data_IF_078003033057
#
_entry.id   IF_078003033057
#
_cell.length_a   1.000
_cell.length_b   1.000
_cell.length_c   1.000
_cell.angle_alpha   90.00
_cell.angle_beta   90.00
_cell.angle_gamma   90.00
#
_symmetry.space_group_name_H-M   'P 1'
#
loop_
_entity.id
_entity.type
_entity.pdbx_description
1 polymer ?
#
# COMPACT_ATOMS: atom_id res chain seq x y z
N UNK A 1 41.88 43.50 -58.56
CA UNK A 1 40.41 43.83 -58.51
C UNK A 1 39.88 42.46 -59.34
N UNK A 2 39.72 41.74 -58.42
CA UNK A 2 38.27 41.01 -57.93
C UNK A 2 37.65 40.10 -58.31
N UNK A 3 37.02 38.97 -57.56
CA UNK A 3 36.40 37.99 -57.93
C UNK A 3 36.96 36.48 -57.39
N UNK A 4 37.46 36.39 -56.59
CA UNK A 4 37.49 34.73 -55.99
C UNK A 4 37.15 34.31 -54.37
N UNK A 5 35.74 35.06 -53.86
CA UNK A 5 36.17 34.55 -52.38
C UNK A 5 34.51 34.03 -52.10
N UNK A 6 34.16 34.11 -53.26
CA UNK A 6 32.36 34.10 -53.04
C UNK A 6 32.11 32.25 -52.85
N UNK A 7 33.17 30.93 -52.42
CA UNK A 7 32.44 29.93 -52.81
C UNK A 7 32.22 29.13 -51.26
N UNK A 8 33.16 29.36 -50.25
CA UNK A 8 33.35 29.35 -49.19
C UNK A 8 32.25 29.78 -48.37
N UNK A 9 31.34 30.73 -48.65
CA UNK A 9 30.11 30.69 -47.97
C UNK A 9 29.15 30.04 -47.36
N UNK A 10 28.70 29.48 -48.97
CA UNK A 10 27.58 28.39 -48.87
C UNK A 10 27.62 27.10 -48.42
N UNK A 11 28.90 26.25 -48.20
CA UNK A 11 29.21 25.65 -47.05
C UNK A 11 28.94 25.14 -45.99
N UNK A 12 29.30 26.25 -45.52
CA UNK A 12 29.28 26.58 -43.94
C UNK A 12 27.84 27.06 -43.66
N UNK A 13 26.72 27.49 -44.56
CA UNK A 13 25.72 27.86 -44.11
C UNK A 13 24.51 26.43 -44.25
N UNK A 14 25.30 25.37 -44.80
CA UNK A 14 24.52 24.24 -45.35
C UNK A 14 25.02 23.43 -44.52
N UNK A 15 25.92 23.74 -43.79
CA UNK A 15 26.35 22.46 -42.58
C UNK A 15 25.60 22.85 -40.87
N UNK A 16 25.15 24.50 -40.68
CA UNK A 16 24.67 24.93 -40.18
C UNK A 16 23.57 24.64 -39.73
N UNK A 17 22.77 24.56 -41.16
CA UNK A 17 21.50 24.07 -41.45
C UNK A 17 21.34 22.33 -41.06
N UNK A 18 22.21 22.00 -41.43
CA UNK A 18 22.44 20.66 -41.26
C UNK A 18 22.32 20.30 -39.35
N UNK A 19 23.27 20.82 -38.81
CA UNK A 19 23.52 20.38 -37.59
C UNK A 19 21.98 21.44 -36.45
N UNK A 20 21.28 22.13 -37.17
CA UNK A 20 19.94 22.69 -36.60
C UNK A 20 19.10 21.43 -36.99
N UNK A 21 18.50 20.99 -38.03
CA UNK A 21 18.02 19.84 -38.50
C UNK A 21 18.41 18.75 -37.67
N UNK A 22 19.40 18.26 -37.22
CA UNK A 22 19.91 17.31 -36.14
C UNK A 22 19.31 17.26 -35.02
N UNK A 23 19.77 18.65 -34.67
CA UNK A 23 19.52 19.65 -32.98
C UNK A 23 17.79 19.03 -33.07
N UNK A 24 17.55 19.38 -33.88
CA UNK A 24 15.88 19.71 -34.03
C UNK A 24 15.56 18.64 -34.22
N UNK A 25 16.26 17.32 -34.75
CA UNK A 25 15.19 15.98 -34.68
C UNK A 25 15.68 15.05 -33.44
N UNK A 26 16.39 15.18 -32.69
CA UNK A 26 17.08 15.05 -31.46
C UNK A 26 16.25 15.31 -30.47
N UNK A 27 15.95 16.73 -30.44
CA UNK A 27 14.86 17.68 -29.67
C UNK A 27 13.58 17.10 -29.74
N UNK A 28 13.03 16.87 -31.04
CA UNK A 28 11.99 16.05 -31.14
C UNK A 28 12.08 14.45 -31.00
N UNK A 29 12.96 13.99 -30.97
CA UNK A 29 13.04 12.43 -30.34
C UNK A 29 12.58 12.49 -29.33
N UNK A 30 13.21 13.28 -28.31
CA UNK A 30 12.70 13.72 -27.09
C UNK A 30 10.77 13.82 -26.23
N UNK A 31 10.13 14.18 -27.75
CA UNK A 31 8.69 13.95 -26.82
C UNK A 31 8.61 12.12 -26.38
N UNK A 32 8.47 12.79 -25.09
CA UNK A 32 8.06 11.67 -24.29
C UNK A 32 7.19 11.18 -24.84
N UNK A 33 7.05 9.93 -24.87
CA UNK A 33 6.30 8.82 -24.96
C UNK A 33 5.28 8.62 -24.15
N UNK A 34 4.13 9.30 -24.21
CA UNK A 34 2.71 9.24 -23.50
C UNK A 34 2.72 8.03 -23.00
N UNK A 35 2.65 7.34 -22.00
CA UNK A 35 2.68 5.70 -21.64
C UNK A 35 1.00 5.85 -21.42
N UNK A 36 0.39 4.79 -22.09
CA UNK A 36 -0.95 4.45 -21.73
C UNK A 36 -0.96 4.23 -20.22
N UNK A 37 -1.85 4.47 -19.30
CA UNK A 37 -2.24 3.60 -18.04
C UNK A 37 -3.41 3.67 -18.20
N UNK A 38 -4.11 2.23 -17.70
CA UNK A 38 -5.68 1.51 -18.00
C UNK A 38 -5.54 1.30 -16.41
N UNK A 39 -6.73 2.07 -15.89
CA UNK A 39 -6.93 1.80 -14.52
C UNK A 39 -8.60 1.15 -14.25
N UNK A 40 -8.63 0.07 -14.01
CA UNK A 40 -9.44 -0.69 -13.85
C UNK A 40 -10.08 -1.07 -12.19
N UNK A 41 -11.63 -0.64 -11.97
CA UNK A 41 -12.33 -0.22 -11.03
C UNK A 41 -13.49 -1.36 -11.18
N UNK A 42 -13.82 -1.99 -10.27
CA UNK A 42 -14.73 -3.09 -10.08
C UNK A 42 -16.34 -2.36 -10.55
N UNK A 43 -16.23 -1.08 -10.14
CA UNK A 43 -17.39 0.15 -10.35
C UNK A 43 -17.20 1.26 -10.04
N UNK A 44 -17.45 2.69 -10.18
CA UNK A 44 -17.33 3.89 -10.14
C UNK A 44 -17.62 3.94 -8.49
N UNK A 45 -16.52 4.86 -7.24
CA UNK A 45 -16.66 5.36 -6.28
C UNK A 45 -15.97 6.85 -6.30
N UNK A 46 -16.55 6.89 -4.46
CA UNK A 46 -15.52 8.36 -4.35
C UNK A 46 -14.09 7.99 -4.18
N UNK A 47 -13.74 6.73 -3.76
CA UNK A 47 -12.72 6.46 -3.35
C UNK A 47 -11.62 6.28 -4.86
N UNK A 48 -12.38 5.49 -5.99
CA UNK A 48 -11.86 5.17 -7.35
C UNK A 48 -11.50 6.67 -7.76
N UNK A 49 -12.68 7.44 -7.99
CA UNK A 49 -12.64 7.99 -8.66
C UNK A 49 -11.55 9.43 -8.10
N UNK A 50 -11.42 9.75 -6.80
CA UNK A 50 -10.38 10.26 -6.33
C UNK A 50 -8.81 9.60 -6.41
N UNK A 51 -9.28 8.45 -6.54
CA UNK A 51 -7.23 8.02 -6.63
C UNK A 51 -7.14 8.11 -8.17
N UNK A 52 -8.23 8.12 -9.16
CA UNK A 52 -7.39 8.31 -10.56
C UNK A 52 -7.57 9.68 -11.19
N UNK A 53 -8.48 10.82 -10.14
CA UNK A 53 -7.96 12.08 -10.02
C UNK A 53 -6.57 12.64 -9.96
N UNK A 54 -6.31 12.00 -9.23
CA UNK A 54 -4.95 12.38 -8.32
C UNK A 54 -3.64 11.59 -9.05
N UNK A 55 -4.15 10.39 -9.53
CA UNK A 55 -3.19 9.95 -10.34
C UNK A 55 -2.58 10.64 -11.28
N UNK A 56 -3.97 10.99 -12.32
CA UNK A 56 -3.76 11.88 -13.43
C UNK A 56 -3.41 13.53 -13.45
N UNK A 57 -3.08 14.26 -11.72
CA UNK A 57 -2.11 15.33 -11.83
C UNK A 57 -0.89 14.83 -11.56
N UNK A 58 -0.25 13.52 -11.14
CA UNK A 58 0.90 13.26 -10.97
C UNK A 58 1.41 13.05 -12.91
N UNK A 59 0.52 12.12 -13.52
CA UNK A 59 1.02 11.79 -14.62
C UNK A 59 0.61 12.34 -15.94
N UNK A 60 1.16 13.91 -15.69
CA UNK A 60 0.03 15.21 -16.81
C UNK A 60 0.52 14.88 -18.18
N UNK A 61 1.40 13.87 -18.70
CA UNK A 61 1.97 13.35 -19.51
C UNK A 61 1.59 12.28 -20.08
N UNK A 62 1.09 11.16 -19.47
CA UNK A 62 0.56 9.93 -19.75
C UNK A 62 -0.94 9.94 -19.88
N UNK A 63 -1.58 9.04 -20.53
CA UNK A 63 -2.92 8.54 -20.92
C UNK A 63 -3.86 7.83 -20.19
N UNK A 64 -4.38 8.78 -18.85
CA UNK A 64 -4.98 7.46 -17.85
C UNK A 64 -6.70 6.83 -18.30
N UNK A 65 -6.59 6.23 -18.95
CA UNK A 65 -7.61 5.57 -18.97
C UNK A 65 -8.47 4.97 -17.80
N UNK A 66 -9.64 4.66 -17.91
CA UNK A 66 -10.36 4.06 -16.85
C UNK A 66 -10.98 3.43 -16.93
N UNK A 67 -11.52 1.71 -16.68
CA UNK A 67 -12.00 0.39 -17.04
C UNK A 67 -12.92 0.18 -16.37
N UNK A 68 -14.37 0.21 -16.25
CA UNK A 68 -15.38 0.04 -15.01
C UNK A 68 -15.58 -1.66 -15.45
N UNK A 69 -15.57 -2.75 -14.87
CA UNK A 69 -16.23 -4.38 -14.80
C UNK A 69 -17.81 -3.96 -14.60
N UNK A 70 -18.39 -2.75 -14.41
CA UNK A 70 -19.89 -2.80 -13.91
C UNK A 70 -20.43 -2.50 -15.42
N UNK A 71 -19.38 -1.68 -16.53
CA UNK A 71 -19.78 -1.40 -17.78
C UNK A 71 -19.52 -2.80 -18.58
N UNK A 72 -20.24 -3.02 -19.76
CA UNK A 72 -20.56 -3.80 -20.33
C UNK A 72 -19.26 -4.01 -22.13
N UNK A 73 -18.24 -2.86 -21.93
CA UNK A 73 -17.17 -2.73 -22.76
C UNK A 73 -16.12 -3.94 -22.60
N UNK A 74 -15.24 -3.35 -24.02
CA UNK A 74 -14.29 -4.35 -23.54
C UNK A 74 -12.63 -3.37 -23.30
N UNK A 75 -12.00 -4.01 -21.84
CA UNK A 75 -11.09 -2.84 -21.71
C UNK A 75 -9.90 -2.40 -22.85
N UNK A 76 -9.84 -1.25 -22.84
CA UNK A 76 -9.08 -0.39 -23.75
C UNK A 76 -7.37 -1.26 -23.79
N UNK A 77 -6.56 -1.08 -24.81
CA UNK A 77 -5.21 -1.22 -25.14
C UNK A 77 -4.52 -0.71 -23.96
N UNK A 78 -3.52 -0.73 -23.42
CA UNK A 78 -2.75 0.41 -22.52
C UNK A 78 -1.24 -0.68 -22.57
N UNK A 79 -0.44 0.12 -22.12
CA UNK A 79 1.19 -0.13 -21.86
C UNK A 79 1.49 -0.80 -20.69
N UNK A 80 0.58 -0.01 -19.51
CA UNK A 80 0.13 -0.73 -18.13
C UNK A 80 -0.60 -0.84 -17.34
N UNK A 81 -0.98 -1.60 -16.53
CA UNK A 81 -2.62 -1.92 -15.62
C UNK A 81 -2.21 -1.60 -13.96
N UNK A 82 -3.39 -0.91 -14.02
CA UNK A 82 -3.54 -0.49 -12.36
C UNK A 82 -5.23 -1.01 -12.17
N UNK A 83 -5.16 -2.19 -10.99
CA UNK A 83 -5.96 -3.18 -10.91
C UNK A 83 -6.53 -2.84 -9.65
N UNK A 84 -7.55 -1.66 -9.17
CA UNK A 84 -8.10 -1.70 -7.82
C UNK A 84 -9.41 -2.95 -7.17
N UNK A 85 -8.31 -3.41 -6.03
CA UNK A 85 -9.59 -4.12 -5.21
C UNK A 85 -9.31 -5.66 -6.10
N UNK A 86 -9.87 -6.74 -5.42
CA UNK A 86 -9.57 -7.92 -5.53
C UNK A 86 -10.21 -8.29 -6.77
N UNK A 87 -11.47 -8.25 -7.39
CA UNK A 87 -12.47 -8.23 -8.15
C UNK A 87 -11.64 -7.55 -9.77
N UNK A 88 -10.80 -6.60 -9.66
CA UNK A 88 -10.55 -6.02 -10.74
C UNK A 88 -8.99 -7.32 -10.98
N UNK A 89 -8.21 -7.27 -9.49
CA UNK A 89 -7.00 -8.38 -9.53
C UNK A 89 -7.40 -9.03 -10.32
N UNK A 90 -8.51 -10.19 -10.10
CA UNK A 90 -9.00 -11.24 -10.28
C UNK A 90 -9.02 -11.52 -12.05
N UNK A 91 -10.25 -10.37 -12.07
CA UNK A 91 -10.32 -9.93 -14.13
C UNK A 91 -9.36 -10.00 -14.60
N UNK A 92 -8.06 -9.54 -14.17
CA UNK A 92 -6.68 -9.30 -14.86
C UNK A 92 -5.70 -11.03 -14.65
N UNK A 93 -5.91 -11.50 -13.53
CA UNK A 93 -5.31 -12.70 -13.35
C UNK A 93 -6.09 -13.82 -14.44
N UNK A 94 -7.10 -13.53 -14.81
CA UNK A 94 -8.15 -14.49 -16.03
C UNK A 94 -8.01 -14.28 -17.05
N UNK A 95 -6.69 -13.05 -17.49
CA UNK A 95 -6.74 -13.04 -18.66
C UNK A 95 -4.99 -13.31 -19.09
N UNK A 96 -4.64 -13.63 -20.34
CA UNK A 96 -3.56 -14.48 -21.18
C UNK A 96 -2.73 -12.71 -21.27
N UNK A 97 -2.37 -12.29 -20.49
CA UNK A 97 -1.69 -10.75 -20.61
C UNK A 97 -0.63 -11.00 -20.07
N UNK A 98 0.82 -10.88 -20.81
CA UNK A 98 1.93 -10.00 -20.06
C UNK A 98 1.98 -8.59 -19.40
N UNK A 99 1.21 -7.95 -20.00
CA UNK A 99 1.31 -5.91 -19.53
C UNK A 99 0.95 -5.92 -18.08
N UNK A 100 2.63 -5.41 -17.76
CA UNK A 100 2.60 -4.85 -16.64
C UNK A 100 1.15 -4.22 -15.22
N UNK A 101 1.33 -5.29 -14.44
CA UNK A 101 -0.27 -4.79 -13.93
C UNK A 101 0.22 -4.25 -12.13
N UNK A 102 -0.16 -2.92 -11.76
CA UNK A 102 -0.10 -2.81 -10.45
C UNK A 102 -1.58 -3.08 -9.70
N UNK A 103 -1.62 -4.49 -8.69
CA UNK A 103 -3.14 -4.36 -7.95
C UNK A 103 -2.51 -3.53 -6.75
N UNK A 104 -3.76 -2.73 -6.93
CA UNK A 104 -4.00 -1.80 -5.50
C UNK A 104 -5.48 -2.14 -4.50
N UNK A 105 -5.36 -1.30 -3.62
CA UNK A 105 -6.33 -1.81 -2.56
C UNK A 105 -7.15 -3.40 -2.82
N UNK A 106 -5.82 -3.87 -2.42
CA UNK A 106 -6.33 -5.67 -1.97
C UNK A 106 -5.38 -5.16 -0.34
N UNK A 107 -6.24 -6.60 0.35
CA UNK A 107 -5.98 -6.88 1.59
C UNK A 107 -4.88 -8.06 1.85
N UNK A 108 -3.92 -8.07 2.19
CA UNK A 108 -3.44 -9.96 2.65
C UNK A 108 -4.00 -10.96 2.65
N UNK A 109 -5.18 -10.55 3.55
CA UNK A 109 -6.05 -11.66 3.61
C UNK A 109 -6.87 -12.31 2.41
N UNK A 110 -7.63 -10.64 1.87
CA UNK A 110 -7.93 -10.68 0.37
C UNK A 110 -6.86 -11.92 -1.01
N UNK A 111 -5.95 -11.51 -0.54
CA UNK A 111 -4.55 -12.55 -1.63
C UNK A 111 -4.50 -13.70 -0.90
N UNK A 112 -4.70 -14.36 0.01
CA UNK A 112 -4.60 -15.30 0.87
C UNK A 112 -6.19 -16.61 0.04
N UNK A 113 -6.96 -15.39 0.30
CA UNK A 113 -8.40 -15.99 -0.42
C UNK A 113 -8.45 -16.39 -2.17
N UNK A 114 -7.70 -15.40 -2.99
CA UNK A 114 -7.81 -15.65 -3.96
C UNK A 114 -6.74 -17.02 -4.28
N UNK A 115 -5.81 -17.17 -3.36
CA UNK A 115 -5.25 -18.24 -3.64
C UNK A 115 -3.64 -17.98 -4.12
N UNK A 116 -3.07 -16.58 -4.10
CA UNK A 116 -2.13 -16.00 -4.56
C UNK A 116 -1.18 -15.74 -3.54
N UNK A 117 -0.14 -16.87 -3.75
CA UNK A 117 0.65 -16.94 -2.56
C UNK A 117 1.71 -16.07 -3.28
N UNK A 118 2.16 -16.20 -4.53
CA UNK A 118 2.97 -15.22 -5.16
C UNK A 118 2.47 -15.03 -6.29
N UNK A 119 2.26 -13.48 -6.40
CA UNK A 119 1.97 -12.80 -8.06
C UNK A 119 2.75 -13.14 -9.24
N UNK A 120 2.22 -13.49 -9.84
CA UNK A 120 2.50 -13.48 -11.62
C UNK A 120 3.83 -12.65 -11.79
N UNK A 121 5.05 -12.56 -12.31
CA UNK A 121 6.31 -11.49 -13.31
C UNK A 121 5.33 -10.39 -13.56
N UNK A 122 4.40 -10.57 -14.28
CA UNK A 122 3.81 -9.22 -14.73
C UNK A 122 2.66 -8.29 -14.01
N UNK A 123 2.93 -8.68 -12.45
CA UNK A 123 2.10 -8.27 -11.55
C UNK A 123 2.67 -7.97 -10.68
N UNK A 124 2.83 -6.54 -9.96
CA UNK A 124 3.14 -6.45 -8.80
C UNK A 124 1.98 -6.11 -7.61
N UNK A 125 2.40 -6.18 -6.59
CA UNK A 125 0.62 -5.85 -5.58
C UNK A 125 1.47 -4.69 -4.91
N UNK A 126 0.82 -3.71 -4.43
CA UNK A 126 0.59 -2.90 -3.23
C UNK A 126 -0.48 -3.15 -2.57
N UNK A 127 -0.39 -3.25 -1.08
CA UNK A 127 -1.71 -3.77 -0.64
C UNK A 127 -2.07 -2.86 0.06
N UNK A 128 -3.38 -2.50 0.49
CA UNK A 128 -3.52 -1.68 1.14
C UNK A 128 -3.97 -1.63 2.71
N UNK A 129 -3.39 -2.74 3.42
CA UNK A 129 -2.62 -3.00 4.80
C UNK A 129 -1.31 -1.71 5.46
N UNK A 130 -1.65 -1.60 6.30
CA UNK A 130 -0.69 -1.08 6.98
C UNK A 130 0.70 -2.16 7.17
N UNK A 131 1.45 -1.64 6.87
CA UNK A 131 3.18 -2.84 6.53
C UNK A 131 3.28 -3.40 8.23
N UNK A 132 3.43 -4.25 8.69
CA UNK A 132 3.81 -4.86 10.03
C UNK A 132 5.10 -4.04 10.49
N UNK A 133 5.81 -3.80 10.34
CA UNK A 133 6.75 -3.06 10.60
C UNK A 133 6.50 -2.06 11.36
N UNK A 134 5.77 -0.71 10.28
CA UNK A 134 5.42 0.10 10.87
C UNK A 134 4.02 0.09 12.26
N UNK A 135 3.47 -0.89 11.50
CA UNK A 135 2.43 -1.13 12.94
C UNK A 135 3.31 -1.41 14.13
N UNK A 136 4.15 -2.26 14.35
CA UNK A 136 4.60 -2.04 15.82
C UNK A 136 5.97 -0.70 15.99
N UNK A 137 6.37 -0.38 14.95
CA UNK A 137 6.97 0.94 15.84
C UNK A 137 6.07 1.94 16.53
N UNK A 138 4.64 1.41 15.76
CA UNK A 138 3.48 3.14 16.07
C UNK A 138 3.42 2.30 17.72
N UNK A 139 2.80 1.05 17.78
CA UNK A 139 3.01 0.47 19.11
C UNK A 139 4.06 0.74 20.22
N UNK A 140 5.09 0.86 19.33
CA UNK A 140 6.48 1.22 20.67
C UNK A 140 6.20 2.58 21.03
N UNK A 141 6.42 3.57 20.13
CA UNK A 141 5.77 5.05 20.37
C UNK A 141 4.62 5.40 20.90
N UNK A 142 4.02 4.71 21.01
CA UNK A 142 2.20 4.64 21.86
C UNK A 142 2.31 4.39 23.11
N UNK A 143 3.13 3.13 23.53
CA UNK A 143 3.74 2.14 24.52
C UNK A 143 5.01 2.41 24.87
N UNK A 144 5.50 2.94 25.32
CA UNK A 144 6.81 3.01 25.64
C UNK A 144 7.47 1.86 26.55
N UNK A 145 8.43 0.95 26.09
CA UNK A 145 8.99 0.01 26.69
C UNK A 145 8.27 -1.31 26.53
N UNK A 146 7.47 -1.45 25.77
CA UNK A 146 6.67 -2.62 25.20
C UNK A 146 8.00 -4.10 24.92
N UNK A 147 7.45 -4.79 25.17
CA UNK A 147 8.41 -6.21 24.64
C UNK A 147 7.38 -7.01 24.10
N UNK A 148 6.04 -7.46 24.67
CA UNK A 148 5.45 -8.81 23.98
C UNK A 148 4.48 -8.06 23.15
N UNK A 149 4.13 -8.64 22.01
CA UNK A 149 3.07 -8.41 21.09
C UNK A 149 2.02 -9.09 20.86
N UNK A 150 1.18 -9.38 21.10
CA UNK A 150 -0.24 -10.41 21.28
C UNK A 150 -0.61 -10.26 19.74
N UNK A 151 -0.66 -11.43 19.08
CA UNK A 151 -1.55 -11.58 18.07
C UNK A 151 -2.25 -12.67 18.09
N UNK A 152 -3.69 -12.85 17.45
CA UNK A 152 -4.59 -13.87 16.88
C UNK A 152 -4.50 -14.16 15.41
N UNK A 153 -4.39 -15.28 14.75
CA UNK A 153 -4.62 -15.59 13.52
C UNK A 153 -5.44 -17.04 13.20
N UNK A 154 -5.98 -17.01 12.22
CA UNK A 154 -6.68 -18.49 11.96
C UNK A 154 -5.73 -19.06 11.16
N UNK A 155 -5.86 -20.33 11.06
CA UNK A 155 -4.48 -21.57 10.02
C UNK A 155 -4.77 -20.98 8.84
N UNK A 156 -6.36 -20.32 8.40
CA UNK A 156 -6.33 -20.00 7.10
C UNK A 156 -5.59 -18.93 6.37
N UNK A 157 -5.28 -18.10 7.14
CA UNK A 157 -4.42 -16.03 7.17
C UNK A 157 -2.63 -16.44 8.24
N UNK A 158 -2.45 -17.81 8.59
CA UNK A 158 -0.94 -18.09 9.19
C UNK A 158 -0.32 -17.89 8.20
N UNK A 159 0.13 -17.60 6.67
CA UNK A 159 1.31 -16.99 6.22
C UNK A 159 1.63 -15.89 6.29
N UNK A 160 0.57 -14.97 6.78
CA UNK A 160 1.34 -13.47 6.99
C UNK A 160 2.23 -13.64 8.74
N UNK A 161 2.17 -14.61 9.56
CA UNK A 161 2.56 -14.88 10.82
C UNK A 161 4.69 -14.03 10.06
N UNK A 162 5.07 -15.04 9.29
CA UNK A 162 6.20 -14.78 9.08
C UNK A 162 7.02 -13.19 9.13
N UNK A 163 6.08 -12.50 8.24
CA UNK A 163 6.53 -11.29 7.92
C UNK A 163 6.34 -10.49 9.44
N UNK A 164 5.48 -10.55 10.33
CA UNK A 164 5.55 -10.14 11.50
C UNK A 164 6.28 -10.44 12.53
N UNK A 165 6.69 -11.70 12.45
CA UNK A 165 8.23 -12.51 13.26
C UNK A 165 8.94 -11.29 12.58
N UNK A 166 9.62 -11.60 11.65
CA UNK A 166 10.55 -10.65 10.72
C UNK A 166 10.53 -9.40 11.62
N UNK A 167 9.17 -8.98 11.73
CA UNK A 167 9.05 -7.55 11.39
C UNK A 167 9.75 -6.92 12.97
N UNK A 168 9.05 -8.11 14.25
CA UNK A 168 9.27 -8.00 15.70
C UNK A 168 10.59 -8.28 15.88
N UNK A 169 11.00 -9.26 15.34
CA UNK A 169 12.48 -9.52 15.93
C UNK A 169 13.64 -8.46 15.68
N UNK A 170 12.92 -7.74 14.19
CA UNK A 170 14.26 -6.65 13.73
C UNK A 170 14.36 -5.24 14.61
N UNK A 171 12.68 -5.32 15.22
CA UNK A 171 12.68 -4.66 16.21
C UNK A 171 13.00 -4.70 17.84
N UNK A 172 13.76 -5.97 18.08
CA UNK A 172 13.71 -6.32 19.67
C UNK A 172 12.43 -6.73 20.47
N UNK A 173 11.34 -7.47 19.21
CA UNK A 173 10.52 -6.90 19.97
C UNK A 173 9.79 -8.95 20.21
N UNK A 174 9.06 -9.39 20.94
CA UNK A 174 8.56 -11.17 21.19
C UNK A 174 7.23 -10.80 20.37
N UNK A 175 7.01 -11.47 19.18
CA UNK A 175 5.50 -11.91 19.17
C UNK A 175 5.41 -12.83 19.34
N UNK A 176 4.61 -12.97 20.33
CA UNK A 176 3.48 -14.18 20.92
C UNK A 176 2.09 -13.98 20.28
N UNK A 177 1.97 -15.23 19.16
CA UNK A 177 1.11 -15.70 18.13
C UNK A 177 0.67 -16.95 18.99
N UNK A 178 -0.59 -16.71 19.01
CA UNK A 178 -2.12 -17.96 19.19
C UNK A 178 -2.87 -18.18 18.00
N UNK A 179 -2.84 -19.18 17.33
CA UNK A 179 -3.80 -20.04 16.52
C UNK A 179 -5.40 -19.72 17.38
N UNK A 180 -6.50 -19.15 16.14
CA UNK A 180 -7.35 -19.26 16.75
C UNK A 180 -8.27 -20.86 15.96
N UNK A 181 -8.58 -21.94 15.89
CA UNK A 181 -9.13 -22.74 15.22
C UNK A 181 -10.50 -22.97 15.14
N UNK A 182 -10.93 -22.39 15.90
CA UNK A 182 -12.59 -22.24 16.29
C UNK A 182 -13.03 -21.07 16.99
N UNK A 183 -14.51 -20.57 16.71
CA UNK A 183 -14.98 -18.96 17.63
C UNK A 183 -15.17 -19.42 18.98
N UNK A 184 -15.53 -20.47 18.99
CA UNK A 184 -15.79 -20.80 20.51
C UNK A 184 -14.44 -20.69 21.72
N UNK A 185 -13.17 -20.56 21.22
CA UNK A 185 -12.09 -20.53 21.73
C UNK A 185 -11.91 -19.48 21.73
N UNK A 186 -12.09 -17.77 20.94
CA UNK A 186 -11.64 -16.49 21.35
C UNK A 186 -12.00 -16.20 22.47
N UNK A 187 -12.72 -16.42 23.62
CA UNK A 187 -12.37 -15.81 24.96
C UNK A 187 -11.04 -16.28 25.54
N UNK A 188 -10.69 -17.27 25.62
CA UNK A 188 -9.93 -18.50 25.73
C UNK A 188 -8.65 -18.06 25.69
N UNK A 189 -8.58 -18.43 24.16
CA UNK A 189 -7.01 -17.61 23.79
C UNK A 189 -6.59 -16.15 23.78
N UNK A 190 -7.58 -15.60 23.78
CA UNK A 190 -7.29 -13.89 24.13
C UNK A 190 -7.24 -13.58 25.52
N UNK A 191 -7.69 -14.86 26.28
CA UNK A 191 -7.33 -14.42 28.06
C UNK A 191 -6.02 -14.72 27.74
N UNK A 192 -5.05 -16.09 27.55
CA UNK A 192 -3.44 -16.66 27.61
C UNK A 192 -3.29 -15.83 26.85
N UNK A 193 -3.21 -14.86 25.92
CA UNK A 193 -2.74 -14.09 24.83
C UNK A 193 -2.49 -12.95 25.97
N UNK A 194 -3.57 -12.79 26.12
CA UNK A 194 -3.31 -10.80 27.10
C UNK A 194 -2.44 -11.07 28.25
N UNK A 195 -2.29 -12.20 28.60
CA UNK A 195 -1.37 -12.87 30.11
C UNK A 195 0.37 -12.82 29.80
N UNK A 196 0.07 -13.02 28.30
CA UNK A 196 1.39 -12.81 28.04
C UNK A 196 2.19 -11.83 26.80
N UNK A 197 1.50 -10.63 26.47
CA UNK A 197 1.87 -9.39 26.00
C UNK A 197 1.06 -8.47 26.62
N UNK A 198 2.04 -7.04 26.19
CA UNK A 198 2.18 -6.06 26.00
C UNK A 198 0.78 -5.09 26.09
N UNK A 199 0.61 -5.32 24.60
CA UNK A 199 -0.29 -5.20 23.60
C UNK A 199 -0.66 -5.90 22.67
N UNK A 200 -1.56 -5.63 21.96
CA UNK A 200 -2.26 -6.48 20.66
C UNK A 200 -2.46 -5.64 19.48
N UNK A 201 -2.04 -6.45 18.74
CA UNK A 201 -1.56 -6.30 17.04
C UNK A 201 -2.73 -7.33 16.26
N UNK A 202 -3.39 -6.46 15.70
CA UNK A 202 -4.43 -6.78 14.72
C UNK A 202 -3.84 -7.14 13.26
N UNK A 203 -3.93 -8.70 13.19
CA UNK A 203 -3.51 -8.95 11.96
C UNK A 203 -4.16 -9.07 10.85
N UNK A 204 -4.54 -9.03 9.74
CA UNK A 204 -5.32 -8.82 8.67
C UNK A 204 -6.00 -10.46 8.69
N UNK A 205 -6.79 -10.41 9.61
CA UNK A 205 -7.64 -12.07 9.51
C UNK A 205 -8.97 -11.18 9.53
N UNK A 206 -10.27 -11.46 8.13
CA UNK A 206 -11.18 -11.20 9.10
C UNK A 206 -12.47 -11.91 9.57
N UNK A 207 -12.00 -13.41 9.63
CA UNK A 207 -12.08 -14.35 10.55
C UNK A 207 -12.52 -14.19 12.33
N UNK A 208 -11.21 -13.26 12.74
CA UNK A 208 -10.94 -12.96 13.89
C UNK A 208 -11.38 -11.45 14.24
N UNK A 209 -10.96 -10.64 13.33
CA UNK A 209 -11.15 -8.60 13.38
C UNK A 209 -12.30 -8.68 12.74
N UNK A 210 -13.61 -9.09 12.79
CA UNK A 210 -14.83 -8.64 12.39
C UNK A 210 -16.35 -7.97 13.31
N UNK A 211 -17.18 -7.50 13.33
CA UNK A 211 -18.25 -6.81 14.06
C UNK A 211 -18.51 -8.14 15.20
N UNK A 212 -18.86 -9.13 14.73
CA UNK A 212 -19.39 -10.01 15.46
C UNK A 212 -17.94 -10.62 16.79
N UNK A 213 -16.30 -10.51 16.72
CA UNK A 213 -15.52 -10.64 17.91
C UNK A 213 -15.56 -9.70 18.39
N UNK A 214 -14.99 -8.15 17.39
CA UNK A 214 -14.06 -6.98 18.03
C UNK A 214 -14.58 -6.39 19.05
N UNK A 215 -15.80 -6.59 19.84
CA UNK A 215 -16.94 -5.82 21.17
C UNK A 215 -15.75 -6.71 21.98
N UNK A 216 -15.64 -8.49 22.22
CA UNK A 216 -15.47 -9.24 22.73
C UNK A 216 -13.78 -9.02 23.22
N UNK A 217 -13.04 -8.75 21.70
CA UNK A 217 -11.53 -8.67 21.83
C UNK A 217 -11.27 -7.38 22.63
N UNK A 218 -11.97 -6.44 22.25
CA UNK A 218 -11.54 -4.97 22.91
C UNK A 218 -12.07 -4.91 24.43
N UNK A 219 -13.30 -6.09 24.88
CA UNK A 219 -13.30 -5.69 26.34
C UNK A 219 -12.57 -6.70 27.26
N UNK A 220 -12.17 -7.71 26.66
CA UNK A 220 -11.00 -8.92 27.22
C UNK A 220 -9.46 -8.02 27.12
N UNK A 221 -9.40 -7.07 26.26
CA UNK A 221 -8.45 -6.35 25.89
C UNK A 221 -8.11 -5.41 27.49
N UNK A 222 -9.28 -3.97 27.43
CA UNK A 222 -9.53 -3.38 28.70
C UNK A 222 -9.26 -3.44 29.62
N UNK A 223 -10.22 -5.27 30.24
CA UNK A 223 -10.05 -5.00 31.35
C UNK A 223 -8.63 -5.84 31.92
N UNK A 224 -7.62 -5.85 31.26
CA UNK A 224 -6.50 -6.08 31.29
C UNK A 224 -5.49 -5.18 31.02
N UNK A 225 -6.04 -3.70 30.90
CA UNK A 225 -5.37 -2.33 30.25
C UNK A 225 -4.27 -3.12 29.11
N UNK A 226 -4.70 -3.58 28.48
CA UNK A 226 -4.21 -3.33 26.89
C UNK A 226 -4.58 -3.30 25.90
N UNK A 227 -3.91 -2.83 25.03
CA UNK A 227 -4.86 -2.05 24.01
C UNK A 227 -4.84 -2.89 22.58
N UNK A 228 -5.60 -2.37 21.55
CA UNK A 228 -5.33 -3.03 20.34
C UNK A 228 -4.80 -2.20 19.34
N UNK A 229 -3.23 -2.40 18.69
CA UNK A 229 -3.36 -1.59 16.96
C UNK A 229 -4.01 -2.36 16.15
N UNK A 230 -4.95 -1.27 15.55
CA UNK A 230 -5.80 -2.12 14.52
C UNK A 230 -5.57 -2.48 12.99
N UNK A 231 -6.28 -2.84 12.49
CA UNK A 231 -5.43 -3.91 11.29
C UNK A 231 -5.74 -2.40 10.00
N UNK A 232 -6.72 -1.95 10.06
CA UNK A 232 -7.29 -0.55 9.56
C UNK A 232 -7.91 0.41 10.13
N UNK A 233 -7.94 1.68 9.65
CA UNK A 233 -9.00 2.87 9.63
C UNK A 233 -10.12 2.30 10.65
N UNK A 234 -10.85 1.88 9.75
CA UNK A 234 -12.21 1.91 10.37
C UNK A 234 -12.24 1.12 11.55
N UNK A 235 -11.19 0.45 12.11
CA UNK A 235 -11.13 -0.15 13.42
C UNK A 235 -11.43 1.00 14.91
N UNK A 236 -10.61 2.43 13.81
CA UNK A 236 -10.21 3.24 15.34
C UNK A 236 -11.63 3.67 15.93
N UNK A 237 -12.71 3.90 14.88
CA UNK A 237 -13.95 4.17 15.40
C UNK A 237 -14.79 3.21 16.56
N UNK A 238 -14.22 1.84 16.02
CA UNK A 238 -14.70 0.64 16.54
C UNK A 238 -14.34 0.47 17.96
N UNK A 239 -13.06 1.41 18.53
CA UNK A 239 -12.17 1.25 19.42
C UNK A 239 -10.73 1.17 19.46
N UNK A 240 -10.24 0.48 18.84
CA UNK A 240 -8.97 0.13 18.55
C UNK A 240 -8.15 1.61 19.04
N UNK A 241 -7.07 1.28 19.53
CA UNK A 241 -6.18 2.72 20.17
C UNK A 241 -5.52 3.82 18.71
N UNK A 242 -5.19 2.59 17.49
CA UNK A 242 -4.91 3.23 16.78
C UNK A 242 -4.12 2.57 15.31
N UNK A 243 -3.76 3.22 14.11
CA UNK A 243 -3.08 2.17 13.22
C UNK A 243 -2.65 2.74 12.15
N UNK A 244 -2.24 2.91 11.15
CA UNK A 244 -1.77 3.68 9.77
C UNK A 244 -2.65 3.02 8.59
N UNK A 245 -2.84 4.41 7.63
CA UNK A 245 -2.77 3.98 6.62
C UNK A 245 -2.99 4.83 5.67
N UNK A 246 -3.30 4.57 4.01
CA UNK A 246 -2.71 5.80 3.23
C UNK A 246 -3.82 5.90 2.61
N UNK A 247 -4.43 7.35 2.38
CA UNK A 247 -5.31 8.17 1.68
C UNK A 247 -5.10 7.85 -0.04
N UNK A 248 -6.42 7.63 -0.72
CA UNK A 248 -6.21 7.71 -1.92
C UNK A 248 -5.27 8.30 -3.04
N UNK A 249 -4.89 9.93 -2.39
CA UNK A 249 -3.66 10.51 -2.21
C UNK A 249 -2.14 10.07 -2.20
N UNK A 250 -2.15 9.15 -0.97
CA UNK A 250 -0.98 8.77 -0.83
C UNK A 250 -0.69 7.52 -1.76
N UNK A 251 -1.84 6.47 -1.56
CA UNK A 251 -2.00 5.60 -2.87
C UNK A 251 -1.37 5.82 -4.18
N UNK A 252 -2.17 6.90 -4.60
CA UNK A 252 -1.60 7.51 -6.12
C UNK A 252 -0.23 7.63 -6.07
N UNK A 253 0.25 8.18 -4.89
CA UNK A 253 1.70 8.36 -4.80
C UNK A 253 2.68 7.75 -4.64
N UNK A 254 1.99 6.34 -4.33
CA UNK A 254 2.55 5.50 -4.00
C UNK A 254 3.23 4.32 -5.04
N UNK A 255 1.71 4.45 -6.10
CA UNK A 255 1.84 3.81 -7.74
C UNK A 255 2.30 4.38 -8.44
N UNK A 256 3.00 5.76 -7.91
CA UNK A 256 3.70 6.73 -9.09
C UNK A 256 4.84 5.99 -8.80
N UNK A 257 5.24 6.49 -7.77
CA UNK A 257 7.14 5.91 -7.67
C UNK A 257 7.02 4.31 -8.00
N UNK A 258 6.21 3.02 -7.73
CA UNK A 258 6.33 2.34 -8.78
C UNK A 258 6.52 2.16 -10.31
N UNK A 259 5.09 3.21 -11.11
CA UNK A 259 5.31 3.06 -12.63
C UNK A 259 6.79 3.65 -12.79
N UNK A 260 7.45 4.71 -11.80
CA UNK A 260 9.02 5.31 -12.56
C UNK A 260 9.94 4.28 -12.14
N UNK A 261 9.88 3.32 -11.21
CA UNK A 261 10.74 2.25 -10.81
C UNK A 261 10.87 0.94 -11.78
N UNK A 262 12.26 0.75 -11.75
CA UNK A 262 12.46 -0.26 -12.73
C UNK A 262 11.32 -1.91 -12.29
N UNK A 263 10.88 -2.25 -13.44
CA UNK A 263 9.91 -3.29 -12.72
C UNK A 263 10.03 -4.25 -12.49
N UNK A 264 9.68 -4.57 -11.39
CA UNK A 264 10.03 -6.00 -10.27
C UNK A 264 8.84 -6.99 -10.07
N UNK A 265 8.50 -7.76 -11.28
CA UNK A 265 7.76 -8.84 -10.73
C UNK A 265 7.14 -9.62 -10.04
N UNK A 266 6.00 -9.96 -9.47
CA UNK A 266 6.10 -11.04 -8.42
C UNK A 266 6.22 -10.06 -6.81
N UNK A 267 6.54 -9.22 -6.66
CA UNK A 267 6.74 -8.62 -5.54
C UNK A 267 5.27 -7.78 -5.08
N UNK A 268 5.35 -7.75 -3.86
CA UNK A 268 4.04 -7.15 -2.99
C UNK A 268 4.90 -6.75 -2.28
N UNK A 269 4.25 -5.61 -2.32
CA UNK A 269 4.77 -4.24 -0.77
C UNK A 269 3.66 -3.29 -0.31
N UNK A 270 4.22 -2.67 0.21
CA UNK A 270 3.30 -1.58 1.45
C UNK A 270 3.28 -0.32 0.66
N UNK A 271 2.54 0.67 0.71
CA UNK A 271 2.21 1.93 0.41
C UNK A 271 3.64 2.92 1.48
N UNK A 272 3.65 3.50 0.52
CA UNK A 272 5.44 4.47 0.89
C UNK A 272 4.75 5.33 1.78
N UNK A 273 3.88 6.11 1.41
CA UNK A 273 3.20 7.09 1.91
C UNK A 273 1.71 6.90 2.75
N UNK A 274 1.57 7.56 3.60
CA UNK A 274 0.65 6.88 5.07
C UNK A 274 0.85 8.10 6.08
N UNK A 275 -0.30 7.91 6.50
CA UNK A 275 -1.08 9.01 7.63
C UNK A 275 -0.87 7.76 9.21
N UNK A 276 -1.12 8.23 10.17
CA UNK A 276 -1.40 7.89 11.63
C UNK A 276 -2.63 8.34 12.12
N UNK A 277 -3.94 7.49 12.78
CA UNK A 277 -5.18 7.28 12.80
C UNK A 277 -5.16 6.78 14.22
N UNK A 278 -5.13 7.54 15.09
CA UNK A 278 -5.65 7.22 16.76
C UNK A 278 -6.85 7.66 17.13
N UNK A 279 -7.56 6.79 18.38
CA UNK A 279 -8.37 7.31 19.06
C UNK A 279 -7.86 7.97 20.12
N UNK A 280 -8.54 9.32 20.51
CA UNK A 280 -7.72 10.03 21.39
C UNK A 280 -8.71 9.62 22.84
N UNK A 281 -10.04 8.81 22.82
CA UNK A 281 -10.70 8.50 23.70
C UNK A 281 -10.15 7.00 24.51
N UNK A 282 -9.70 6.05 23.94
CA UNK A 282 -9.44 5.40 24.36
C UNK A 282 -8.04 5.41 24.80
N UNK A 283 -7.29 6.16 23.97
CA UNK A 283 -5.89 6.93 24.54
C UNK A 283 -6.02 7.31 26.31
N UNK A 284 -6.90 8.01 25.91
CA UNK A 284 -7.31 8.68 27.57
C UNK A 284 -8.04 7.92 28.77
N UNK A 285 -8.53 7.02 27.97
CA UNK A 285 -9.52 6.14 28.85
C UNK A 285 -8.54 5.11 30.04
N UNK A 286 -7.37 4.93 29.01
CA UNK A 286 -6.05 4.11 29.63
C UNK A 286 -4.82 5.00 30.27
N UNK A 287 -4.88 6.19 29.88
CA UNK A 287 -4.00 6.99 30.55
C UNK A 287 -2.86 7.65 29.87
N UNK A 288 -2.99 6.63 28.49
CA UNK A 288 -1.93 7.31 27.80
C UNK A 288 -2.49 9.05 26.98
N UNK A 289 -1.06 9.95 27.08
CA UNK A 289 -0.96 10.63 26.06
C UNK A 289 -1.55 10.90 25.13
N UNK A 290 -2.56 12.25 24.66
CA UNK A 290 -3.22 12.75 23.75
C UNK A 290 -2.51 12.09 22.57
N UNK A 291 -2.75 10.81 21.46
CA UNK A 291 -1.45 11.29 20.37
C UNK A 291 -1.94 12.12 19.29
N UNK A 292 -0.86 12.54 18.90
CA UNK A 292 -0.61 13.21 17.98
C UNK A 292 -0.38 12.59 16.60
N UNK A 293 -1.42 11.80 15.79
CA UNK A 293 -0.72 11.90 14.22
C UNK A 293 -0.55 12.20 13.50
N UNK A 294 0.04 13.29 13.34
CA UNK A 294 0.60 14.34 12.61
C UNK A 294 2.82 13.53 13.00
N UNK A 295 2.41 14.29 14.28
CA UNK A 295 3.82 13.91 14.87
C UNK A 295 4.21 12.17 14.45
N UNK A 296 3.26 11.38 15.08
CA UNK A 296 3.94 10.11 14.95
C UNK A 296 4.46 9.61 13.63
N UNK A 297 3.10 10.02 12.63
CA UNK A 297 3.08 9.69 11.26
C UNK A 297 4.59 10.41 10.50
N UNK A 298 5.38 11.21 10.98
CA UNK A 298 6.51 11.44 10.77
C UNK A 298 7.21 11.35 11.53
N UNK A 299 7.01 10.77 12.72
CA UNK A 299 8.24 10.05 13.29
C UNK A 299 8.54 8.72 12.58
N UNK A 300 7.39 8.52 12.33
CA UNK A 300 7.73 6.76 11.29
C UNK A 300 8.12 6.90 10.37
N UNK A 301 7.72 8.06 9.31
CA UNK A 301 8.63 8.26 8.08
C UNK A 301 10.09 7.96 8.10
N UNK A 302 10.27 9.26 9.08
CA UNK A 302 11.86 9.03 9.60
C UNK A 302 12.66 7.49 9.80
N UNK A 303 12.00 6.95 10.76
CA UNK A 303 12.67 5.90 11.16
C UNK A 303 12.47 4.40 9.81
N UNK A 304 11.91 5.02 8.77
CA UNK A 304 11.30 3.57 7.75
C UNK A 304 12.79 4.15 6.56
N UNK A 305 12.94 5.48 6.74
CA UNK A 305 14.26 6.01 5.65
C UNK A 305 15.65 6.00 6.01
N UNK A 306 15.74 5.53 7.59
CA UNK A 306 17.17 5.20 8.02
C UNK A 306 17.42 3.71 8.39
N UNK A 307 16.40 2.96 7.29
CA UNK A 307 16.81 1.50 6.85
C UNK A 307 17.66 0.96 5.98
#
# INVERSE_FOLDING_TARGET
MSHEQTNHQGTWAMNRLRLLLIVCCMAFCAVARADTLLVVIPEPSSLTEEFVERLREQRRYDDVLVHSLASSGSAPDASRLITMGSRSLQWRLNQKLDTPTIGTYISRSSLSDLGISSPAKSVQILLANPAPSRQLRLAQLLIPRIENIGALFTPQHQAQLAEWEQSATTLGLNLVSMPLNTQAQLGRQMIDLLDRSDVLVALDDPNIYNADNLKTILLSSYTRNKVLIGPSAPFINAGSLSTTYSTPEQMAQSVDDLLDAPWRGGVISYPRYFSVLSNAQVARSLGFPPPDDDALSSQLRQQEVGQ
#
